data_IF_607088962566
#
_entry.id   IF_607088962566
#
_cell.length_a   1.000
_cell.length_b   1.000
_cell.length_c   1.000
_cell.angle_alpha   90.00
_cell.angle_beta   90.00
_cell.angle_gamma   90.00
#
_symmetry.space_group_name_H-M   'P 1'
#
loop_
_entity.id
_entity.type
_entity.pdbx_description
1 polymer ?
#
# COMPACT_ATOMS: atom_id res chain seq x y z
N UNK A 1 -4.77 -43.04 12.71
CA UNK A 1 -5.65 -41.84 12.58
C UNK A 1 -5.81 -41.06 13.28
N UNK A 2 -5.33 -40.40 14.50
CA UNK A 2 -5.47 -39.62 15.54
C UNK A 2 -6.44 -38.44 15.15
N UNK A 3 -8.15 -39.14 15.36
CA UNK A 3 -8.82 -38.33 14.73
C UNK A 3 -10.34 -38.94 14.82
N UNK A 4 -11.61 -38.13 14.83
CA UNK A 4 -12.50 -38.95 14.67
C UNK A 4 -13.26 -39.38 13.41
N UNK A 5 -13.80 -40.61 13.25
CA UNK A 5 -14.00 -41.20 12.11
C UNK A 5 -14.87 -40.55 11.31
N UNK A 6 -15.07 -40.85 9.78
CA UNK A 6 -16.21 -39.51 9.21
C UNK A 6 -18.05 -39.89 9.66
N UNK A 7 -17.65 -41.14 10.66
CA UNK A 7 -19.09 -41.52 10.78
C UNK A 7 -19.45 -40.86 12.15
N UNK A 8 -18.42 -40.57 12.72
CA UNK A 8 -18.31 -40.19 14.70
C UNK A 8 -18.61 -38.77 14.54
N UNK A 9 -18.71 -37.57 13.50
CA UNK A 9 -18.58 -36.15 13.53
C UNK A 9 -19.84 -35.85 12.45
N UNK A 10 -20.28 -34.50 12.86
CA UNK A 10 -21.58 -34.07 11.71
C UNK A 10 -21.11 -32.78 11.60
N UNK A 11 -20.97 -31.81 10.49
CA UNK A 11 -20.89 -31.02 9.99
C UNK A 11 -21.92 -29.94 10.01
N UNK A 12 -22.74 -28.84 11.02
CA UNK A 12 -23.66 -28.23 11.24
C UNK A 12 -24.14 -27.15 10.33
N UNK A 13 -22.75 -26.81 10.42
CA UNK A 13 -22.55 -25.18 9.21
C UNK A 13 -21.13 -25.01 8.84
N UNK A 14 -20.74 -24.35 7.63
CA UNK A 14 -19.24 -24.45 6.71
C UNK A 14 -19.60 -22.80 6.82
N UNK A 15 -18.66 -22.11 6.64
CA UNK A 15 -18.64 -20.97 5.55
C UNK A 15 -17.13 -20.13 5.35
N UNK A 16 -16.64 -19.44 5.08
CA UNK A 16 -15.57 -18.19 4.71
C UNK A 16 -15.95 -17.64 5.93
N UNK A 17 -17.00 -16.85 6.02
CA UNK A 17 -17.11 -15.42 6.47
C UNK A 17 -17.68 -15.82 7.89
N UNK A 18 -16.79 -15.37 8.83
CA UNK A 18 -15.65 -15.38 10.55
C UNK A 18 -17.26 -14.73 11.16
N UNK A 19 -17.72 -13.50 10.29
CA UNK A 19 -18.85 -12.89 11.34
C UNK A 19 -20.06 -13.73 11.16
N UNK A 20 -20.35 -14.43 10.47
CA UNK A 20 -21.82 -15.13 10.00
C UNK A 20 -21.36 -16.87 11.18
N UNK A 21 -20.11 -17.24 11.32
CA UNK A 21 -19.85 -18.62 11.81
C UNK A 21 -19.91 -18.09 13.35
N UNK A 22 -19.36 -16.87 13.36
CA UNK A 22 -19.40 -17.08 15.19
C UNK A 22 -20.49 -16.36 15.74
N UNK A 23 -21.98 -15.42 14.87
CA UNK A 23 -23.21 -15.60 15.09
C UNK A 23 -23.90 -17.00 15.07
N UNK A 24 -23.75 -17.83 14.07
CA UNK A 24 -24.32 -19.11 13.97
C UNK A 24 -23.86 -19.94 15.19
N UNK A 25 -22.74 -19.96 15.33
CA UNK A 25 -22.24 -20.82 16.61
C UNK A 25 -23.05 -20.95 17.96
N UNK A 26 -23.06 -19.17 17.98
CA UNK A 26 -23.86 -18.72 19.26
C UNK A 26 -25.52 -19.84 19.46
N UNK A 27 -26.19 -19.73 18.04
CA UNK A 27 -27.61 -19.90 17.78
C UNK A 27 -27.41 -21.43 18.16
N UNK A 28 -26.34 -22.02 17.64
CA UNK A 28 -26.22 -23.41 17.89
C UNK A 28 -25.74 -24.31 19.20
N UNK A 29 -24.65 -23.17 20.12
CA UNK A 29 -25.35 -23.51 21.33
C UNK A 29 -26.49 -23.02 22.40
N UNK A 30 -27.35 -22.50 21.79
CA UNK A 30 -28.42 -22.38 22.57
C UNK A 30 -29.57 -23.37 22.18
N UNK A 31 -29.66 -23.75 20.80
CA UNK A 31 -30.37 -24.83 20.27
C UNK A 31 -30.73 -26.01 20.63
N UNK A 32 -29.24 -26.59 20.95
CA UNK A 32 -28.45 -27.83 21.08
C UNK A 32 -28.34 -27.71 23.01
N UNK A 33 -29.02 -26.89 23.72
CA UNK A 33 -28.94 -26.65 25.09
C UNK A 33 -27.66 -26.68 25.98
N UNK A 34 -26.56 -26.41 24.86
CA UNK A 34 -24.88 -26.14 25.51
C UNK A 34 -24.63 -24.60 26.00
N UNK A 35 -23.37 -24.92 27.13
CA UNK A 35 -23.37 -23.69 27.23
C UNK A 35 -22.90 -22.70 26.33
N UNK A 36 -23.65 -21.40 26.17
CA UNK A 36 -23.11 -20.49 25.84
C UNK A 36 -21.34 -19.65 25.58
N UNK A 37 -21.11 -19.60 25.30
CA UNK A 37 -19.96 -18.58 24.88
C UNK A 37 -19.57 -17.66 25.65
N UNK A 38 -18.89 -16.89 26.26
CA UNK A 38 -18.65 -15.12 27.01
C UNK A 38 -18.22 -14.63 26.04
N UNK A 39 -17.11 -15.37 25.09
CA UNK A 39 -16.58 -14.37 23.92
C UNK A 39 -16.70 -15.00 23.11
N UNK A 40 -17.22 -14.35 21.76
CA UNK A 40 -17.80 -14.77 20.51
C UNK A 40 -16.41 -14.92 19.87
N UNK A 41 -16.32 -16.14 18.96
CA UNK A 41 -15.78 -16.70 17.88
C UNK A 41 -15.04 -15.74 17.18
N UNK A 42 -15.39 -14.81 16.45
CA UNK A 42 -14.69 -13.64 16.08
C UNK A 42 -13.86 -12.83 16.72
N UNK A 43 -14.28 -12.90 18.19
CA UNK A 43 -13.20 -12.12 19.02
C UNK A 43 -12.21 -12.74 19.77
N UNK A 44 -12.40 -14.06 19.69
CA UNK A 44 -11.63 -14.88 20.60
C UNK A 44 -9.91 -15.10 20.18
N UNK A 45 -9.20 -14.28 18.64
CA UNK A 45 -8.12 -13.95 18.07
C UNK A 45 -7.33 -12.75 19.43
N UNK A 46 -6.61 -13.15 19.97
CA UNK A 46 -5.96 -12.18 20.62
C UNK A 46 -5.34 -10.64 19.88
N UNK A 47 -5.49 -10.19 19.83
CA UNK A 47 -4.76 -9.06 19.08
C UNK A 47 -3.30 -8.65 19.48
N UNK A 48 -2.47 -9.55 19.38
CA UNK A 48 -1.00 -9.60 20.32
C UNK A 48 -0.12 -7.98 20.04
N UNK A 49 -0.28 -7.52 21.54
CA UNK A 49 0.07 -5.88 21.37
C UNK A 49 1.99 -5.50 21.36
N UNK A 50 1.83 -5.03 20.29
CA UNK A 50 3.39 -4.83 19.90
C UNK A 50 4.01 -3.91 21.84
N UNK A 51 4.97 -4.71 21.95
CA UNK A 51 5.62 -4.40 23.09
C UNK A 51 6.58 -3.06 22.60
N UNK A 52 6.38 -1.75 22.79
CA UNK A 52 7.14 -0.90 22.77
C UNK A 52 8.16 -0.21 23.85
N UNK A 53 9.61 0.13 23.80
CA UNK A 53 10.56 0.10 24.53
C UNK A 53 10.69 1.54 24.09
N UNK A 54 11.64 2.68 24.38
CA UNK A 54 12.49 3.67 23.43
C UNK A 54 13.03 3.23 22.49
N UNK A 55 13.77 2.01 22.32
CA UNK A 55 14.54 1.75 21.58
C UNK A 55 14.13 0.56 20.75
N UNK A 56 13.15 0.01 20.86
CA UNK A 56 12.83 -1.55 19.90
C UNK A 56 11.36 -1.17 20.00
N UNK A 57 10.50 -2.07 19.12
CA UNK A 57 9.34 -2.30 18.81
C UNK A 57 9.49 -3.81 18.81
N UNK A 58 8.90 -4.24 19.81
CA UNK A 58 9.05 -6.13 19.76
C UNK A 58 7.50 -6.75 19.44
N UNK A 59 7.29 -7.72 18.65
CA UNK A 59 6.88 -8.37 18.18
C UNK A 59 6.51 -9.54 18.31
N UNK A 60 5.09 -10.26 19.27
CA UNK A 60 4.89 -11.30 19.77
C UNK A 60 5.04 -12.68 18.96
N UNK A 61 5.75 -12.33 17.82
CA UNK A 61 5.91 -13.76 17.29
C UNK A 61 7.60 -13.73 16.69
N UNK A 62 8.13 -14.96 16.43
CA UNK A 62 9.38 -15.23 15.88
C UNK A 62 9.37 -14.84 14.22
N UNK A 63 10.84 -14.61 14.38
CA UNK A 63 11.09 -13.95 12.71
C UNK A 63 10.12 -14.53 11.67
N UNK A 64 10.13 -16.24 11.81
CA UNK A 64 10.01 -16.66 10.55
C UNK A 64 8.24 -16.62 10.47
N UNK A 65 7.98 -16.31 11.41
CA UNK A 65 5.83 -16.53 11.69
C UNK A 65 5.59 -14.46 11.84
N UNK A 66 6.61 -13.52 11.33
CA UNK A 66 6.57 -12.05 10.93
C UNK A 66 5.56 -11.98 10.36
N UNK A 67 5.89 -12.59 8.70
CA UNK A 67 4.93 -12.21 7.69
C UNK A 67 3.28 -12.36 8.00
N UNK A 68 3.61 -13.35 8.35
CA UNK A 68 1.75 -14.16 9.01
C UNK A 68 1.23 -13.22 9.64
N UNK A 69 2.24 -12.93 10.62
CA UNK A 69 1.33 -11.63 11.73
C UNK A 69 1.26 -10.25 11.61
N UNK A 70 1.68 -9.64 10.30
CA UNK A 70 2.21 -8.22 9.78
C UNK A 70 0.58 -8.51 9.07
N UNK A 71 0.30 -9.43 8.41
CA UNK A 71 -0.65 -9.47 6.98
C UNK A 71 -1.69 -9.38 8.06
N UNK A 72 -2.00 -10.24 9.08
CA UNK A 72 -3.03 -10.24 10.07
C UNK A 72 -3.46 -8.93 10.69
N UNK A 73 -2.70 -8.34 10.88
CA UNK A 73 -2.89 -7.27 12.19
C UNK A 73 -2.67 -5.78 11.36
N UNK A 74 -2.70 -6.25 9.88
CA UNK A 74 -2.76 -4.78 8.84
C UNK A 74 -3.64 -3.90 9.90
N UNK A 75 -3.36 -2.16 9.90
CA UNK A 75 -4.01 -1.57 10.37
C UNK A 75 -3.92 -1.32 12.15
N UNK A 76 -2.80 -1.76 12.34
CA UNK A 76 -2.34 -1.63 14.07
C UNK A 76 -1.58 -1.09 13.95
N UNK A 77 -1.90 0.14 15.13
CA UNK A 77 -1.73 1.12 15.47
C UNK A 77 -0.45 1.27 16.83
N UNK A 78 1.42 1.67 16.91
CA UNK A 78 1.51 1.67 17.98
C UNK A 78 2.39 2.90 18.08
N UNK A 79 2.18 3.30 19.58
CA UNK A 79 2.72 5.00 19.73
C UNK A 79 5.00 4.62 20.05
N UNK A 80 5.64 5.60 19.72
CA UNK A 80 7.00 5.26 20.08
C UNK A 80 7.12 6.74 20.68
N UNK A 81 8.59 6.95 21.10
CA UNK A 81 9.50 8.20 21.35
C UNK A 81 9.75 9.09 20.12
N UNK A 82 9.43 8.60 18.68
CA UNK A 82 9.80 8.94 17.37
C UNK A 82 8.56 9.23 16.41
N UNK A 83 7.29 8.54 16.87
CA UNK A 83 5.89 9.17 16.29
C UNK A 83 5.20 7.50 16.50
N UNK A 84 3.79 8.02 15.94
CA UNK A 84 2.63 7.14 15.86
C UNK A 84 2.94 6.66 14.28
N UNK A 85 3.42 4.68 14.75
CA UNK A 85 3.27 4.12 13.28
C UNK A 85 2.20 3.30 13.22
N UNK A 86 1.52 2.62 11.71
CA UNK A 86 0.86 1.69 11.84
C UNK A 86 1.08 0.77 10.58
N UNK A 87 0.57 -0.86 10.94
CA UNK A 87 1.11 -1.56 9.77
C UNK A 87 0.22 -1.35 8.72
N UNK A 88 0.78 -1.20 7.43
CA UNK A 88 0.26 -1.27 6.33
C UNK A 88 1.32 -1.97 5.14
N UNK A 89 0.80 -1.88 4.14
CA UNK A 89 1.97 -2.65 3.42
C UNK A 89 3.48 -2.16 2.72
N UNK A 90 3.32 -0.71 2.94
CA UNK A 90 5.04 -0.73 2.91
C UNK A 90 5.98 -0.33 4.05
N UNK A 91 5.52 -0.32 5.28
CA UNK A 91 5.65 -0.72 6.72
C UNK A 91 5.84 -1.93 7.00
N UNK A 92 5.28 -2.80 6.45
CA UNK A 92 5.23 -4.01 6.80
C UNK A 92 6.40 -4.54 5.87
N UNK A 93 6.36 -4.36 4.72
CA UNK A 93 7.90 -4.66 3.94
C UNK A 93 9.09 -4.50 4.69
N UNK A 94 9.25 -3.10 4.92
CA UNK A 94 10.47 -2.55 5.67
C UNK A 94 10.52 -3.30 6.93
N UNK A 95 9.15 -3.82 8.12
CA UNK A 95 10.00 -4.58 9.27
C UNK A 95 10.59 -6.08 8.48
N UNK A 96 9.55 -6.51 7.82
CA UNK A 96 10.02 -8.03 6.97
C UNK A 96 11.91 -7.65 6.97
N UNK A 97 12.06 -6.76 6.29
CA UNK A 97 13.67 -6.57 5.74
C UNK A 97 14.63 -6.61 6.87
N UNK A 98 14.11 -5.95 7.91
CA UNK A 98 15.00 -5.34 9.42
C UNK A 98 14.67 -5.88 10.53
N UNK A 99 13.78 -6.44 10.64
CA UNK A 99 13.59 -7.26 11.91
C UNK A 99 14.79 -8.44 12.34
N UNK A 100 15.27 -8.05 13.77
CA UNK A 100 15.60 -9.17 14.85
C UNK A 100 15.19 -10.25 14.98
N UNK A 101 15.76 -11.33 15.53
CA UNK A 101 15.23 -12.29 16.52
C UNK A 101 15.70 -11.23 17.85
N UNK A 102 14.92 -11.84 18.84
CA UNK A 102 14.99 -11.25 20.35
C UNK A 102 16.43 -12.80 20.94
N UNK A 103 17.30 -11.91 21.25
CA UNK A 103 18.56 -12.29 22.07
C UNK A 103 17.79 -13.20 23.01
N UNK A 104 16.96 -12.87 23.69
CA UNK A 104 16.17 -13.24 25.17
C UNK A 104 15.26 -14.20 25.35
N UNK A 105 14.59 -14.30 23.98
CA UNK A 105 13.42 -15.28 23.37
C UNK A 105 13.41 -15.52 21.91
N UNK A 106 13.42 -16.45 21.36
CA UNK A 106 13.41 -16.85 20.71
C UNK A 106 12.24 -16.35 19.42
N UNK A 107 10.54 -16.37 20.22
CA UNK A 107 9.69 -16.99 20.30
C UNK A 107 8.98 -15.06 20.10
N UNK A 108 9.91 -14.22 19.75
CA UNK A 108 9.92 -12.65 19.80
C UNK A 108 11.07 -11.83 18.64
N UNK A 109 10.34 -11.31 17.84
CA UNK A 109 11.28 -10.38 17.09
C UNK A 109 10.78 -9.11 17.45
N UNK A 110 11.75 -8.28 16.79
CA UNK A 110 11.62 -7.14 17.23
C UNK A 110 12.51 -5.87 15.68
N UNK A 111 12.24 -4.35 15.79
CA UNK A 111 12.77 -3.73 14.91
C UNK A 111 13.40 -2.17 15.96
N UNK A 112 14.21 -2.03 15.72
CA UNK A 112 14.73 -0.86 15.82
C UNK A 112 13.93 0.94 16.11
N UNK A 113 13.55 1.14 17.00
CA UNK A 113 12.57 2.48 16.39
C UNK A 113 13.21 3.74 16.08
N UNK A 114 14.62 3.82 15.82
CA UNK A 114 15.38 4.67 15.42
C UNK A 114 15.66 4.83 13.99
N UNK A 115 15.41 3.97 13.53
CA UNK A 115 15.99 3.72 11.85
C UNK A 115 14.64 3.24 11.15
N UNK A 116 13.72 3.11 12.04
CA UNK A 116 11.97 2.57 11.27
C UNK A 116 11.67 4.54 11.03
N UNK A 117 12.37 5.10 12.30
CA UNK A 117 11.82 6.47 12.30
C UNK A 117 12.70 7.16 11.29
N UNK A 118 14.00 7.12 10.86
CA UNK A 118 14.45 7.73 10.39
C UNK A 118 14.28 7.12 8.24
N UNK A 119 13.90 6.13 8.60
CA UNK A 119 13.45 5.31 6.81
C UNK A 119 12.22 6.11 6.41
N UNK A 120 11.41 6.43 7.03
CA UNK A 120 10.21 7.23 7.16
C UNK A 120 10.00 8.43 7.00
N UNK A 121 11.13 9.27 7.57
CA UNK A 121 11.63 10.63 7.60
C UNK A 121 12.29 11.19 6.09
N UNK A 122 13.07 9.85 5.56
CA UNK A 122 13.56 10.42 4.49
C UNK A 122 12.73 9.73 3.03
N UNK A 123 11.68 9.31 3.53
CA UNK A 123 10.84 8.71 2.50
C UNK A 123 9.82 9.73 2.91
N UNK A 124 10.23 11.33 3.05
CA UNK A 124 9.30 12.53 2.81
C UNK A 124 7.79 12.44 2.30
N UNK A 125 6.95 11.99 3.56
CA UNK A 125 5.24 11.95 3.33
C UNK A 125 5.06 13.45 2.38
N UNK A 126 4.54 12.97 0.86
CA UNK A 126 4.13 14.11 0.04
C UNK A 126 3.01 14.59 -0.01
N UNK A 127 3.02 15.08 1.37
CA UNK A 127 1.14 15.61 1.83
C UNK A 127 0.90 16.06 0.27
N UNK A 128 -0.84 15.68 0.01
CA UNK A 128 -1.27 15.80 -1.06
C UNK A 128 -1.73 17.21 -0.61
N UNK A 129 -1.30 18.30 -0.87
CA UNK A 129 -2.29 19.73 -0.17
C UNK A 129 -3.07 20.61 -0.82
N UNK A 130 -3.29 20.17 -2.49
CA UNK A 130 -3.86 20.51 -3.06
C UNK A 130 -5.34 20.15 -3.55
N UNK A 131 -6.01 20.96 -3.76
CA UNK A 131 -7.21 20.48 -4.87
C UNK A 131 -7.25 19.44 -5.81
N UNK A 132 -7.61 18.43 -5.94
CA UNK A 132 -7.32 17.59 -7.00
C UNK A 132 -8.19 18.56 -8.35
N UNK A 133 -7.52 18.93 -9.37
CA UNK A 133 -7.68 19.53 -10.78
C UNK A 133 -9.03 18.50 -11.31
N UNK A 134 -10.14 18.64 -10.99
CA UNK A 134 -11.13 18.10 -11.74
C UNK A 134 -11.19 17.09 -12.76
N UNK A 135 -10.39 17.35 -13.78
CA UNK A 135 -10.04 16.56 -14.73
C UNK A 135 -9.19 15.10 -14.23
N UNK A 136 -8.35 15.31 -13.15
CA UNK A 136 -7.35 14.32 -12.82
C UNK A 136 -7.95 13.33 -11.90
N UNK A 137 -8.70 13.90 -11.52
CA UNK A 137 -9.97 13.08 -10.38
C UNK A 137 -10.25 12.14 -11.53
N UNK A 138 -10.92 12.65 -12.58
CA UNK A 138 -11.92 11.93 -13.53
C UNK A 138 -11.36 10.85 -13.98
N UNK A 139 -9.81 11.10 -14.31
CA UNK A 139 -8.61 10.24 -15.02
C UNK A 139 -9.10 8.99 -13.81
N UNK A 140 -9.02 9.14 -13.05
CA UNK A 140 -8.73 8.28 -11.74
C UNK A 140 -9.95 7.26 -11.51
N UNK A 141 -10.78 7.92 -11.30
CA UNK A 141 -12.44 7.87 -11.62
C UNK A 141 -12.73 6.50 -12.67
N UNK A 142 -12.17 6.72 -14.08
CA UNK A 142 -12.46 6.10 -14.99
C UNK A 142 -11.40 4.88 -15.21
N UNK A 143 -10.40 5.14 -14.47
CA UNK A 143 -9.50 3.94 -14.28
C UNK A 143 -9.52 2.95 -13.22
N UNK A 144 -10.47 3.67 -12.03
CA UNK A 144 -10.87 2.28 -11.20
C UNK A 144 -12.19 1.96 -11.52
N UNK A 145 -12.96 2.25 -12.48
CA UNK A 145 -14.16 1.81 -13.03
C UNK A 145 -14.05 0.54 -13.45
N UNK A 146 -12.82 0.46 -14.40
CA UNK A 146 -12.56 -0.18 -15.61
C UNK A 146 -11.72 -1.15 -14.60
N UNK A 147 -10.74 -1.06 -12.98
CA UNK A 147 -10.17 -2.08 -12.58
C UNK A 147 -8.89 -2.13 -12.93
N UNK A 148 -8.61 -1.00 -13.29
CA UNK A 148 -6.64 -0.83 -13.94
C UNK A 148 -6.05 -0.82 -12.90
N UNK A 149 -6.56 -0.41 -11.06
CA UNK A 149 -5.30 -0.52 -10.04
C UNK A 149 -5.73 -1.72 -9.55
N UNK A 150 -6.89 -2.70 -9.71
CA UNK A 150 -7.22 -4.29 -9.31
C UNK A 150 -6.05 -4.92 -10.11
N UNK A 151 -5.51 -4.87 -11.34
CA UNK A 151 -4.71 -5.98 -12.60
C UNK A 151 -4.16 -5.13 -12.82
N UNK A 152 -3.34 -4.01 -12.99
CA UNK A 152 -2.73 -3.57 -13.66
C UNK A 152 -1.07 -3.57 -12.70
N UNK A 153 -0.16 -3.89 -13.98
CA UNK A 153 1.52 -3.80 -13.30
C UNK A 153 1.90 -3.04 -13.39
N UNK A 154 2.68 -1.94 -13.06
CA UNK A 154 3.59 -0.81 -13.16
C UNK A 154 4.52 -1.06 -14.24
N UNK A 155 4.98 -1.67 -14.87
CA UNK A 155 5.42 -2.02 -16.05
C UNK A 155 4.37 -2.10 -16.98
N UNK A 156 3.62 -2.94 -16.92
CA UNK A 156 2.59 -2.49 -18.31
C UNK A 156 2.43 -1.14 -18.25
N UNK A 157 1.70 -0.58 -17.03
CA UNK A 157 1.77 1.10 -17.85
C UNK A 157 2.64 2.05 -17.84
N UNK A 158 3.83 1.57 -17.82
CA UNK A 158 5.21 2.05 -18.19
C UNK A 158 5.59 1.42 -19.58
N UNK A 159 5.42 0.39 -20.76
CA UNK A 159 5.24 0.03 -21.56
C UNK A 159 4.18 0.98 -22.19
N UNK A 160 2.87 0.81 -21.53
CA UNK A 160 1.89 2.22 -22.31
C UNK A 160 2.76 3.33 -22.43
N UNK A 161 2.94 3.74 -21.59
CA UNK A 161 3.50 5.69 -22.03
C UNK A 161 4.25 5.40 -22.95
N UNK A 162 5.52 4.29 -23.69
CA UNK A 162 6.34 4.46 -24.61
C UNK A 162 5.48 4.11 -25.40
N UNK A 163 4.87 3.50 -25.71
CA UNK A 163 3.57 3.54 -26.66
C UNK A 163 2.77 4.69 -27.34
N UNK A 164 2.52 5.25 -26.41
CA UNK A 164 1.88 7.13 -26.21
C UNK A 164 3.10 7.79 -27.16
N UNK A 165 4.18 7.47 -26.75
CA UNK A 165 5.44 8.66 -27.08
C UNK A 165 6.06 8.17 -28.56
N UNK A 166 5.58 7.21 -28.64
CA UNK A 166 6.22 6.72 -30.15
C UNK A 166 5.20 6.90 -30.93
N UNK A 167 3.28 7.10 -30.62
CA UNK A 167 2.48 7.72 -31.32
C UNK A 167 2.73 9.24 -31.45
N UNK A 168 3.08 10.12 -30.41
CA UNK A 168 3.58 11.34 -30.44
C UNK A 168 4.83 11.69 -31.49
N UNK A 169 5.80 10.66 -31.26
CA UNK A 169 7.12 10.84 -32.54
C UNK A 169 6.18 10.38 -33.78
N UNK A 170 5.73 9.96 -34.56
CA UNK A 170 5.10 9.45 -35.73
C UNK A 170 4.19 10.99 -35.68
N UNK A 171 3.43 11.38 -35.22
CA UNK A 171 2.24 12.52 -35.27
C UNK A 171 3.37 13.55 -35.68
N UNK A 172 4.21 14.09 -35.03
CA UNK A 172 5.41 14.89 -35.11
C UNK A 172 5.57 15.17 -36.34
N UNK A 173 6.27 14.03 -36.72
CA UNK A 173 7.02 13.35 -38.29
C UNK A 173 5.69 13.90 -39.31
N UNK A 174 5.00 13.46 -39.11
CA UNK A 174 3.83 13.62 -39.70
C UNK A 174 3.03 14.67 -39.67
N UNK A 175 3.49 15.97 -39.00
CA UNK A 175 2.75 17.10 -38.50
C UNK A 175 1.14 17.26 -39.01
N UNK A 176 0.82 15.67 -37.63
CA UNK A 176 -0.10 16.01 -37.78
C UNK A 176 -0.64 16.48 -36.10
N UNK A 177 -1.37 17.63 -36.45
CA UNK A 177 -1.74 18.46 -35.01
C UNK A 177 -2.52 17.70 -33.91
N UNK A 178 -3.74 16.69 -34.81
CA UNK A 178 -4.94 16.48 -33.89
C UNK A 178 -3.94 15.41 -33.32
N UNK A 179 -3.71 14.37 -33.92
CA UNK A 179 -2.80 13.28 -33.49
C UNK A 179 -2.10 13.61 -32.27
N UNK A 180 -0.77 14.74 -31.99
CA UNK A 180 -0.17 15.49 -31.19
C UNK A 180 -0.75 15.92 -30.13
N UNK A 181 -2.02 16.37 -30.15
CA UNK A 181 -3.11 16.78 -29.35
C UNK A 181 -3.48 15.91 -28.02
N UNK A 182 -3.75 14.35 -28.88
CA UNK A 182 -4.14 13.39 -28.85
C UNK A 182 -3.42 12.61 -27.65
N UNK A 183 -2.11 11.98 -28.40
CA UNK A 183 -0.50 11.36 -28.10
C UNK A 183 -0.61 12.18 -26.45
N UNK A 184 -0.29 13.09 -26.66
CA UNK A 184 0.06 14.03 -25.41
C UNK A 184 -1.18 14.15 -23.88
N UNK A 185 -2.28 14.10 -24.86
CA UNK A 185 -3.28 13.91 -23.69
C UNK A 185 -3.22 12.54 -23.00
N UNK A 186 -2.76 11.36 -23.66
CA UNK A 186 -3.08 10.07 -23.55
C UNK A 186 -1.32 9.82 -22.20
N UNK A 187 -1.11 10.40 -22.95
CA UNK A 187 0.46 10.08 -22.04
C UNK A 187 0.41 10.83 -20.53
N UNK A 188 -0.48 11.99 -20.45
CA UNK A 188 -1.11 12.36 -19.35
C UNK A 188 -1.65 11.48 -18.30
N UNK A 189 -2.69 10.82 -19.01
CA UNK A 189 -3.50 9.75 -18.39
C UNK A 189 -2.92 8.92 -18.00
N UNK A 190 -1.85 7.95 -18.54
CA UNK A 190 -1.38 7.26 -18.18
C UNK A 190 0.05 7.91 -17.29
N UNK A 191 0.77 8.70 -17.22
CA UNK A 191 1.43 9.50 -15.97
C UNK A 191 0.55 9.58 -14.69
N UNK A 192 -0.93 10.15 -14.98
CA UNK A 192 -1.87 9.94 -13.85
C UNK A 192 -2.33 8.58 -13.15
N UNK A 193 -2.26 7.87 -13.77
CA UNK A 193 -2.97 6.50 -13.54
C UNK A 193 -1.25 5.70 -12.67
N UNK A 194 -0.22 5.93 -13.56
CA UNK A 194 1.00 5.55 -12.43
C UNK A 194 1.52 6.20 -11.60
N UNK A 195 1.15 8.11 -11.31
CA UNK A 195 1.36 8.26 -10.29
C UNK A 195 0.53 7.75 -9.45
N UNK A 196 -0.64 7.41 -9.57
CA UNK A 196 -1.54 6.76 -8.55
C UNK A 196 -1.41 5.35 -8.21
N UNK A 197 -0.82 4.35 -8.66
CA UNK A 197 -0.60 3.23 -8.32
C UNK A 197 1.02 3.01 -7.42
N UNK A 198 1.89 4.23 -7.79
CA UNK A 198 3.23 4.67 -6.90
C UNK A 198 2.66 5.22 -5.87
N UNK A 199 1.41 5.46 -5.44
CA UNK A 199 0.40 5.95 -3.77
C UNK A 199 0.85 7.82 -3.79
N UNK A 200 0.74 8.35 -5.06
CA UNK A 200 1.18 9.64 -4.96
C UNK A 200 0.19 10.17 -6.30
N UNK A 201 0.69 11.42 -5.84
CA UNK A 201 -0.77 12.77 -7.10
C UNK A 201 -0.10 13.20 -7.90
N UNK A 202 -0.18 12.60 -9.14
CA UNK A 202 0.14 13.97 -11.00
C UNK A 202 0.91 14.95 -10.11
N UNK A 203 -0.60 15.88 -9.15
CA UNK A 203 -0.82 16.98 -9.13
C UNK A 203 0.52 17.62 -8.25
N UNK A 204 0.53 16.59 -7.40
CA UNK A 204 1.94 16.71 -7.03
C UNK A 204 3.61 16.76 -7.46
N UNK A 205 3.28 15.84 -8.58
CA UNK A 205 4.64 15.48 -9.34
C UNK A 205 5.19 16.66 -9.63
N UNK A 206 3.81 17.40 -10.29
CA UNK A 206 4.09 18.26 -11.69
C UNK A 206 4.24 19.46 -10.13
N UNK A 207 4.19 20.01 -9.41
CA UNK A 207 3.94 20.82 -8.24
C UNK A 207 5.47 20.88 -8.14
N UNK A 208 6.21 19.65 -7.51
CA UNK A 208 7.62 19.73 -7.34
C UNK A 208 8.41 19.71 -8.31
N UNK A 209 7.94 19.31 -9.75
CA UNK A 209 8.88 19.88 -10.96
C UNK A 209 9.12 21.14 -10.93
N UNK A 210 7.61 21.75 -10.60
CA UNK A 210 7.52 23.24 -11.04
C UNK A 210 8.38 23.94 -9.96
N UNK A 211 8.17 23.81 -8.31
CA UNK A 211 9.66 24.40 -7.83
C UNK A 211 11.31 23.99 -7.82
N UNK A 212 11.37 23.34 -9.23
CA UNK A 212 12.97 22.75 -9.47
C UNK A 212 13.09 23.81 -10.74
N UNK A 213 11.82 23.89 -11.63
CA UNK A 213 12.60 24.75 -12.52
C UNK A 213 11.86 25.98 -12.67
N UNK A 214 11.41 26.39 -11.61
CA UNK A 214 10.81 28.43 -11.31
C UNK A 214 12.18 28.68 -11.27
N UNK A 215 12.93 27.80 -9.98
CA UNK A 215 14.50 28.47 -9.74
C UNK A 215 15.76 28.56 -10.58
N UNK A 216 15.29 27.56 -11.89
CA UNK A 216 16.30 27.42 -12.78
C UNK A 216 16.89 28.83 -13.67
N UNK A 217 18.22 29.49 -13.08
CA UNK A 217 18.32 29.98 -14.21
C UNK A 217 19.65 29.65 -15.27
N UNK A 218 19.29 30.35 -16.67
CA UNK A 218 20.15 29.72 -17.73
C UNK A 218 19.42 30.73 -19.00
N UNK A 219 19.80 29.97 -19.90
CA UNK A 219 19.54 30.70 -21.42
C UNK A 219 19.07 29.87 -22.51
N UNK A 220 18.20 29.97 -23.29
CA UNK A 220 18.33 28.92 -24.71
C UNK A 220 19.23 29.27 -25.56
N UNK A 221 19.66 27.69 -25.80
CA UNK A 221 20.48 27.61 -26.80
C UNK A 221 20.12 26.76 -27.73
N UNK A 222 20.10 26.77 -28.95
CA UNK A 222 19.52 25.85 -30.13
C UNK A 222 17.86 25.33 -29.85
N UNK A 223 17.24 26.06 -29.22
CA UNK A 223 15.90 25.40 -28.92
C UNK A 223 15.85 24.65 -27.54
N UNK A 224 16.98 24.70 -26.86
CA UNK A 224 16.93 23.61 -25.51
C UNK A 224 17.70 24.83 -24.64
N UNK A 225 16.70 24.71 -23.57
CA UNK A 225 16.79 25.47 -21.99
C UNK A 225 18.30 25.10 -21.89
N UNK A 226 19.64 25.95 -21.48
CA UNK A 226 20.66 25.28 -20.63
C UNK A 226 21.11 26.10 -19.87
N UNK A 227 21.05 25.55 -18.69
CA UNK A 227 21.20 26.01 -17.16
C UNK A 227 22.58 26.48 -17.21
N UNK A 228 22.74 27.82 -16.60
CA UNK A 228 24.24 28.34 -15.98
C UNK A 228 24.68 27.30 -15.22
N UNK A 229 26.11 27.36 -15.41
CA UNK A 229 27.16 26.89 -14.53
C UNK A 229 27.19 27.07 -13.60
N UNK A 230 27.88 26.66 -12.29
CA UNK A 230 27.41 27.45 -10.90
C UNK A 230 29.09 27.58 -11.15
#
# INVERSE_FOLDING_TARGET
MQGYKPNEYEVLDQSDDINYISDKEIELQKSYGYKVDRKLYKNLFNIMRINVTEQTSTFACPLNQLQGYLEKNIGLEWKTSHGTFQLNAQTNQWILDNAKMSMYNDNRSYVYNKAFAEYFKSTKEIKCEKKPLKIFQQIRDWAQERGLYKHGDVNTQYIKLQEEAGELAKALLENDQLEVIDAIGDMVVVLTNLAHQRGVHIETCIAEAYKVISKRKGKMINGTFVKDEE
#
